data_IF_123576826458
#
_entry.id   IF_123576826458
#
_cell.length_a   1.000
_cell.length_b   1.000
_cell.length_c   1.000
_cell.angle_alpha   90.00
_cell.angle_beta   90.00
_cell.angle_gamma   90.00
#
_symmetry.space_group_name_H-M   'P 1'
#
loop_
_entity.id
_entity.type
_entity.pdbx_description
1 polymer ?
#
# COMPACT_ATOMS: atom_id res chain seq x y z
N UNK A 1 -11.34 10.60 -9.21
CA UNK A 1 -10.20 10.53 -8.35
C UNK A 1 -10.20 12.07 -7.63
N UNK A 2 -9.33 11.61 -5.70
CA UNK A 2 -9.04 12.20 -5.30
C UNK A 2 -7.54 12.57 -5.14
N UNK A 3 -7.10 14.40 -5.63
CA UNK A 3 -6.14 15.03 -6.06
C UNK A 3 -5.94 15.03 -4.75
N UNK A 4 -4.22 15.19 -4.43
CA UNK A 4 -3.37 15.17 -3.09
C UNK A 4 -2.53 16.35 -3.85
N UNK A 5 -2.23 16.94 -2.72
CA UNK A 5 -1.27 18.39 -2.83
C UNK A 5 0.15 18.24 -2.35
N UNK A 6 0.28 17.10 -1.46
CA UNK A 6 1.43 16.87 -0.93
C UNK A 6 1.71 15.38 -0.93
N UNK A 7 3.18 15.34 -0.65
CA UNK A 7 3.13 14.19 -0.51
C UNK A 7 4.25 13.53 0.37
N UNK A 8 3.63 12.63 1.65
CA UNK A 8 4.42 12.12 2.71
C UNK A 8 5.39 10.76 2.30
N UNK A 9 6.48 10.94 2.49
CA UNK A 9 7.20 9.22 2.20
C UNK A 9 7.75 9.24 2.95
N UNK A 10 7.18 7.78 3.99
CA UNK A 10 8.45 7.16 5.13
C UNK A 10 9.38 6.08 4.75
N UNK A 11 10.80 6.14 5.17
CA UNK A 11 11.49 4.83 4.85
C UNK A 11 11.17 4.25 6.26
N UNK A 12 11.80 2.59 5.84
CA UNK A 12 11.56 2.22 6.99
C UNK A 12 10.08 1.89 7.95
N UNK A 13 9.25 2.17 7.22
CA UNK A 13 7.37 2.25 7.44
C UNK A 13 7.53 0.46 8.36
N UNK A 14 8.68 -0.33 8.60
CA UNK A 14 8.51 -1.55 9.43
C UNK A 14 6.68 -2.27 8.94
N UNK A 15 6.14 -2.15 10.26
CA UNK A 15 5.02 -3.08 10.58
C UNK A 15 3.81 -1.93 10.27
N UNK A 16 4.15 -1.05 9.97
CA UNK A 16 3.02 0.27 9.31
C UNK A 16 1.94 0.40 10.30
N UNK A 17 1.70 0.44 11.56
CA UNK A 17 0.58 1.34 12.39
C UNK A 17 1.19 2.75 11.98
N UNK A 18 2.04 3.44 12.22
CA UNK A 18 2.89 4.87 11.80
C UNK A 18 2.56 4.85 11.03
N UNK A 19 2.31 4.48 9.63
CA UNK A 19 1.87 5.01 8.10
C UNK A 19 0.44 5.29 8.63
N UNK A 20 -0.24 3.68 9.08
CA UNK A 20 -1.61 4.09 9.40
C UNK A 20 -2.20 4.89 10.10
N UNK A 21 -1.68 5.30 10.63
CA UNK A 21 -1.83 6.30 11.81
C UNK A 21 -2.10 7.76 11.02
N UNK A 22 -1.03 8.14 10.35
CA UNK A 22 -0.57 9.25 9.39
C UNK A 22 -1.35 9.26 8.64
N UNK A 23 -1.61 8.57 7.63
CA UNK A 23 -2.72 8.36 6.58
C UNK A 23 -3.97 8.79 7.01
N UNK A 24 -4.77 8.31 8.34
CA UNK A 24 -6.38 8.57 8.80
C UNK A 24 -5.88 10.21 9.45
N UNK A 25 -4.87 10.95 9.73
CA UNK A 25 -4.31 11.96 10.55
C UNK A 25 -4.63 12.69 9.55
N UNK A 26 -3.94 12.93 8.33
CA UNK A 26 -3.85 13.23 7.36
C UNK A 26 -4.73 13.06 5.73
N UNK A 27 -5.89 12.95 6.13
CA UNK A 27 -6.50 12.60 4.57
C UNK A 27 -6.40 13.61 3.03
N UNK A 28 -5.96 14.86 4.02
CA UNK A 28 -5.10 15.93 2.95
C UNK A 28 -4.19 15.52 1.92
N UNK A 29 -3.43 14.32 2.50
CA UNK A 29 -1.98 14.07 2.14
C UNK A 29 -1.66 12.78 1.07
N UNK A 30 -1.28 12.55 0.71
CA UNK A 30 -1.12 10.76 0.16
C UNK A 30 0.39 10.43 0.87
N UNK A 31 0.22 9.46 1.52
CA UNK A 31 1.32 8.59 1.97
C UNK A 31 1.87 8.03 0.96
N UNK A 32 2.93 7.49 1.01
CA UNK A 32 3.55 6.81 0.20
C UNK A 32 4.83 6.18 1.48
N UNK A 33 4.17 4.95 1.92
CA UNK A 33 5.00 4.36 2.85
C UNK A 33 6.49 3.07 2.24
N UNK A 34 7.76 3.39 2.60
CA UNK A 34 8.52 2.18 2.07
C UNK A 34 9.14 1.54 3.24
N UNK A 35 9.77 0.39 2.52
CA UNK A 35 10.38 -1.17 3.52
C UNK A 35 10.83 -2.05 2.32
N UNK A 36 12.22 -2.58 2.94
CA UNK A 36 12.84 -3.27 2.21
C UNK A 36 12.32 -4.50 2.47
N UNK A 37 11.30 -5.05 3.34
CA UNK A 37 10.94 -6.12 3.77
C UNK A 37 9.44 -5.58 3.94
N UNK A 38 9.14 -7.20 2.65
CA UNK A 38 7.55 -7.11 1.82
C UNK A 38 6.43 -7.88 2.82
N UNK A 39 7.22 -8.54 3.93
CA UNK A 39 6.37 -9.44 4.87
C UNK A 39 6.28 -7.88 5.99
N UNK A 40 6.59 -7.41 6.53
CA UNK A 40 6.46 -6.52 7.46
C UNK A 40 5.34 -5.54 6.99
N UNK A 41 5.37 -5.37 6.00
CA UNK A 41 4.25 -4.48 5.13
C UNK A 41 2.86 -5.21 4.83
N UNK A 42 3.26 -6.45 4.99
CA UNK A 42 1.56 -7.22 4.92
C UNK A 42 0.18 -6.60 5.58
N UNK A 43 0.45 -6.79 6.94
CA UNK A 43 -0.40 -6.39 7.91
C UNK A 43 -1.05 -5.42 7.39
N UNK A 44 -0.14 -3.73 7.41
CA UNK A 44 -0.86 -2.90 7.06
C UNK A 44 -1.12 -2.06 5.78
N UNK A 45 -0.25 -2.88 4.87
CA UNK A 45 -1.12 -3.07 3.21
C UNK A 45 -2.30 -3.36 3.51
N UNK A 46 -2.75 -4.45 3.78
CA UNK A 46 -4.21 -5.29 4.02
C UNK A 46 -5.17 -4.45 4.80
N UNK A 47 -4.73 -3.93 5.30
CA UNK A 47 -5.58 -3.06 6.78
C UNK A 47 -5.76 -1.65 5.42
N UNK A 48 -4.78 -1.07 5.03
CA UNK A 48 -5.35 -0.11 4.16
C UNK A 48 -5.83 -0.11 2.83
N UNK A 49 -6.05 -1.55 2.19
CA UNK A 49 -6.91 -1.63 1.27
C UNK A 49 -8.41 -1.63 1.73
N UNK A 50 -8.79 -2.05 3.07
CA UNK A 50 -10.24 -2.33 3.22
C UNK A 50 -10.64 -1.03 3.27
N UNK A 51 -12.42 -1.68 3.17
CA UNK A 51 -13.44 -0.29 3.25
C UNK A 51 -12.86 1.11 4.17
N UNK A 52 -13.09 1.89 3.93
CA UNK A 52 -13.16 3.32 4.56
C UNK A 52 -13.73 2.80 5.88
N UNK A 53 -14.89 2.33 6.51
CA UNK A 53 -16.32 2.22 7.27
C UNK A 53 -15.30 1.11 8.09
N UNK A 54 -14.38 0.36 7.41
CA UNK A 54 -13.54 -0.91 8.20
C UNK A 54 -11.97 -0.33 8.84
N UNK A 55 -12.01 0.48 9.04
CA UNK A 55 -10.47 1.22 8.89
C UNK A 55 -9.45 1.15 8.20
N UNK A 56 -10.03 1.09 6.48
CA UNK A 56 -9.09 1.35 5.48
C UNK A 56 -8.76 2.65 5.39
N UNK A 57 -7.89 3.21 4.45
CA UNK A 57 -7.31 4.50 3.88
C UNK A 57 -7.56 4.32 2.53
N UNK A 58 -8.07 5.77 1.43
CA UNK A 58 -7.91 5.55 0.17
C UNK A 58 -6.51 6.75 -0.07
N UNK A 59 -5.53 7.24 0.72
CA UNK A 59 -4.64 7.86 0.83
C UNK A 59 -3.01 7.30 1.15
N UNK A 60 -3.20 5.98 1.12
CA UNK A 60 -1.87 5.67 1.38
C UNK A 60 -1.39 4.20 0.65
N UNK A 61 -0.19 4.10 -0.05
CA UNK A 61 0.62 3.15 -0.74
C UNK A 61 1.53 2.44 0.16
N UNK A 62 1.78 1.45 -0.23
CA UNK A 62 3.03 0.26 0.86
C UNK A 62 3.67 -0.30 -0.63
N UNK A 63 4.67 -0.34 -0.53
CA UNK A 63 5.57 -0.17 -1.91
C UNK A 63 7.15 -0.97 -0.78
N UNK A 64 7.43 -2.14 -1.44
CA UNK A 64 8.74 -3.18 -1.36
C UNK A 64 9.84 -2.17 -2.33
N UNK A 65 10.56 -1.33 -1.74
CA UNK A 65 12.16 -0.70 -1.80
C UNK A 65 12.96 -0.73 -1.02
N UNK A 66 14.31 -1.06 -0.98
CA UNK A 66 14.97 -0.59 -0.18
C UNK A 66 15.45 0.70 -0.47
N UNK A 67 16.03 1.61 0.45
CA UNK A 67 16.28 3.44 0.25
C UNK A 67 17.54 3.16 -0.62
N UNK A 68 18.35 2.35 -0.45
CA UNK A 68 19.62 2.56 -1.38
C UNK A 68 18.99 2.00 -3.18
N UNK A 69 17.77 1.41 -3.47
CA UNK A 69 17.31 0.88 -4.37
C UNK A 69 16.14 2.91 -5.01
N UNK A 70 16.38 3.54 -4.27
CA UNK A 70 16.01 4.67 -4.68
C UNK A 70 16.45 5.59 -5.62
N UNK A 71 15.27 5.61 -6.44
CA UNK A 71 15.68 6.37 -7.59
C UNK A 71 16.00 7.47 -7.74
N UNK A 72 17.16 8.41 -8.37
CA UNK A 72 17.65 9.26 -8.04
C UNK A 72 16.46 10.67 -8.74
N UNK A 73 16.23 9.86 -9.85
CA UNK A 73 14.77 10.70 -10.38
C UNK A 73 13.76 9.39 -10.74
N UNK A 74 12.61 10.04 -9.97
CA UNK A 74 11.34 9.30 -10.02
C UNK A 74 10.86 9.45 -11.40
N UNK A 75 10.30 8.15 -11.89
CA UNK A 75 10.38 8.27 -13.55
C UNK A 75 8.71 8.72 -14.08
N UNK A 76 8.66 8.66 -15.20
CA UNK A 76 7.39 10.10 -15.40
C UNK A 76 6.19 9.76 -14.87
N UNK A 77 5.96 8.52 -15.20
CA UNK A 77 4.73 7.76 -14.67
C UNK A 77 5.62 6.24 -14.25
N UNK A 78 5.18 6.05 -12.89
CA UNK A 78 5.57 4.54 -12.87
C UNK A 78 4.29 3.61 -12.63
N UNK A 79 3.20 3.92 -13.67
CA UNK A 79 2.16 3.77 -13.63
C UNK A 79 1.98 3.47 -15.26
N UNK A 80 2.99 3.58 -15.74
CA UNK A 80 1.92 3.99 -17.52
C UNK A 80 2.52 2.58 -18.53
N UNK A 81 2.72 1.83 -18.30
CA UNK A 81 3.10 0.49 -18.73
C UNK A 81 1.58 -0.47 -18.80
N UNK A 82 1.34 -0.67 -19.97
CA UNK A 82 -0.36 -1.59 -19.99
C UNK A 82 -0.87 -1.97 -18.50
N UNK A 83 -1.52 -1.85 -18.06
CA UNK A 83 -2.10 -2.83 -17.19
C UNK A 83 -2.57 -3.40 -17.29
N UNK A 84 -1.90 -4.75 -17.31
CA UNK A 84 -2.61 -6.58 -17.39
C UNK A 84 -2.65 -5.80 -15.58
N UNK A 85 -3.71 -6.94 -14.92
CA UNK A 85 -4.06 -7.10 -13.52
C UNK A 85 -2.98 -8.08 -13.02
N UNK A 86 -1.97 -7.94 -13.17
CA UNK A 86 -0.88 -8.72 -12.83
C UNK A 86 0.37 -8.27 -12.63
N UNK A 87 0.81 -7.27 -13.13
CA UNK A 87 1.59 -6.69 -13.33
C UNK A 87 2.74 -5.76 -12.02
N UNK A 88 2.17 -5.19 -11.03
CA UNK A 88 1.83 -3.97 -10.17
C UNK A 88 2.92 -4.83 -9.16
N UNK A 89 3.10 -6.34 -8.98
CA UNK A 89 3.73 -6.92 -8.24
C UNK A 89 5.04 -7.13 -9.03
N UNK A 90 5.26 -7.50 -10.14
CA UNK A 90 6.31 -8.07 -10.69
C UNK A 90 7.74 -6.82 -10.72
N UNK A 91 6.91 -5.74 -11.59
CA UNK A 91 7.40 -4.72 -11.24
C UNK A 91 8.69 -3.89 -10.05
N UNK A 92 7.73 -4.28 -8.98
CA UNK A 92 8.10 -3.89 -7.49
C UNK A 92 8.53 -4.97 -6.70
N UNK A 93 8.90 -6.12 -7.94
CA UNK A 93 9.58 -7.46 -6.61
C UNK A 93 10.02 -8.10 -8.00
N UNK A 94 11.06 -8.48 -8.18
CA UNK A 94 12.06 -9.08 -8.99
C UNK A 94 11.92 -10.61 -8.15
N UNK A 95 11.60 -11.60 -8.94
CA UNK A 95 11.01 -13.12 -8.13
C UNK A 95 12.57 -13.76 -8.29
N UNK A 96 12.70 -14.23 -7.13
CA UNK A 96 13.75 -15.07 -6.63
C UNK A 96 13.01 -16.36 -6.45
N UNK A 97 12.31 -17.18 -7.32
CA UNK A 97 11.84 -18.57 -6.83
C UNK A 97 10.44 -18.96 -6.21
N UNK A 98 9.23 -18.11 -6.51
CA UNK A 98 8.31 -18.49 -5.75
C UNK A 98 6.93 -18.41 -6.58
N UNK A 99 6.27 -19.79 -6.89
CA UNK A 99 5.13 -20.08 -7.53
C UNK A 99 4.28 -19.50 -7.37
N UNK A 100 3.41 -18.59 -8.19
CA UNK A 100 2.07 -17.41 -7.87
C UNK A 100 1.01 -17.84 -6.99
N UNK A 101 0.78 -17.90 -6.00
CA UNK A 101 0.00 -18.76 -5.52
C UNK A 101 -1.18 -17.50 -6.10
N UNK A 102 -2.24 -18.50 -6.44
CA UNK A 102 -3.79 -18.02 -6.82
C UNK A 102 -4.26 -16.93 -5.56
N UNK A 103 -4.46 -15.53 -6.16
CA UNK A 103 -5.26 -14.62 -5.33
C UNK A 103 -6.36 -15.71 -5.24
N UNK A 104 -6.56 -16.12 -3.85
CA UNK A 104 -8.08 -16.76 -3.58
C UNK A 104 -9.02 -14.90 -3.12
N UNK A 105 -10.08 -15.14 -4.02
CA UNK A 105 -10.65 -13.83 -3.77
C UNK A 105 -11.00 -14.15 -1.86
N UNK A 106 -10.47 -13.42 -1.56
CA UNK A 106 -11.14 -13.06 -0.09
C UNK A 106 -12.28 -12.65 0.29
N UNK A 107 -12.97 -13.75 0.59
CA UNK A 107 -14.78 -13.39 1.15
C UNK A 107 -15.20 -12.57 1.67
N UNK A 108 -16.17 -11.44 1.31
CA UNK A 108 -16.53 -10.53 1.63
C UNK A 108 -16.71 -9.95 3.23
N UNK A 109 -15.55 -9.24 3.84
CA UNK A 109 -15.59 -8.97 4.91
C UNK A 109 -16.73 -8.35 5.12
N UNK A 110 -17.23 -8.85 6.40
CA UNK A 110 -18.87 -8.18 6.96
C UNK A 110 -18.14 -7.96 7.82
N UNK A 111 -18.61 -6.39 7.68
CA UNK A 111 -17.88 -5.25 8.76
C UNK A 111 -19.57 -5.66 8.98
N UNK A 112 -19.30 -5.96 10.46
CA UNK A 112 -20.14 -6.04 11.95
C UNK A 112 -20.67 -4.44 12.11
N UNK A 113 -21.40 -3.82 12.06
CA UNK A 113 -21.86 -2.61 12.44
C UNK A 113 -22.06 -2.49 14.20
N UNK A 114 -20.88 -2.26 14.75
CA UNK A 114 -21.08 -1.75 15.98
C UNK A 114 -22.91 -1.03 15.90
N UNK A 115 -23.80 -2.34 17.11
CA UNK A 115 -24.87 -1.26 17.49
C UNK A 115 -24.16 -0.21 18.62
N UNK A 116 -24.20 0.92 18.39
CA UNK A 116 -24.47 1.47 19.56
C UNK A 116 -25.95 1.43 20.23
N UNK A 117 -25.29 1.41 21.80
CA UNK A 117 -26.77 1.88 22.75
C UNK A 117 -27.31 3.27 22.26
#
# INVERSE_FOLDING_TARGET
>A
MARFHHVTVTLDADDGPHALRLARSRPDRFLLALDADAEALREASARAARKPGCGGVTNAAFVRMPVEALPGRWPASPWGAPMGREGVADALFPEEGGTPGRLRRCGRPICRGTRRP
#
